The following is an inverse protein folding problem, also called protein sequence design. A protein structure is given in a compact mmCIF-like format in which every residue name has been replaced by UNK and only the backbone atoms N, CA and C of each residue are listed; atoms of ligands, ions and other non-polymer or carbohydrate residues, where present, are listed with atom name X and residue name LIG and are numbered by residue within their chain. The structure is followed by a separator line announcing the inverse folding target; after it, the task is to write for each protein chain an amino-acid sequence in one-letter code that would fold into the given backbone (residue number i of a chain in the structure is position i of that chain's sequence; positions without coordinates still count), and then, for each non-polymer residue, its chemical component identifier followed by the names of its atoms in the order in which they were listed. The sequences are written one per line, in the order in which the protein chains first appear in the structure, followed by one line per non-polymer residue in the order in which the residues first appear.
data_IF_080102819880
#
_entry.id   IF_080102819880
#
_cell.length_a   1.000
_cell.length_b   1.000
_cell.length_c   1.000
_cell.angle_alpha   90.00
_cell.angle_beta   90.00
_cell.angle_gamma   90.00
#
_symmetry.space_group_name_H-M   'P 1'
#
loop_
_entity.id
_entity.type
_entity.pdbx_description
1 polymer ?
#
# COMPACT_ATOMS: atom_id res chain seq x y z
N UNK A 1 3.54 16.34 -16.43
CA UNK A 1 4.99 16.83 -16.69
C UNK A 1 5.67 17.56 -17.49
N UNK A 2 6.63 18.13 -17.03
CA UNK A 2 7.71 19.01 -17.44
C UNK A 2 7.38 19.02 -19.20
N UNK A 3 7.68 17.66 -20.10
CA UNK A 3 7.35 17.38 -21.21
C UNK A 3 6.76 17.55 -21.79
N UNK A 4 5.32 17.78 -21.49
CA UNK A 4 3.96 18.18 -21.87
C UNK A 4 4.37 19.53 -22.41
N UNK A 5 5.03 20.57 -21.83
CA UNK A 5 4.99 21.89 -22.45
C UNK A 5 6.15 22.41 -23.55
N UNK A 6 6.53 21.52 -23.56
CA UNK A 6 7.56 21.28 -25.01
C UNK A 6 6.38 20.97 -26.07
N UNK A 7 6.18 19.69 -25.97
CA UNK A 7 5.54 19.45 -27.20
C UNK A 7 3.92 20.57 -27.53
N UNK A 8 3.38 21.13 -26.95
CA UNK A 8 2.22 22.11 -26.94
C UNK A 8 2.77 23.19 -27.65
N UNK A 9 3.92 23.93 -27.73
CA UNK A 9 4.93 24.40 -27.60
C UNK A 9 5.56 24.45 -28.98
N UNK A 10 6.35 23.37 -29.05
CA UNK A 10 6.75 22.78 -30.39
C UNK A 10 5.72 22.40 -31.89
N UNK A 11 4.43 22.17 -31.05
CA UNK A 11 3.28 21.41 -32.19
C UNK A 11 2.62 23.11 -32.71
N UNK A 12 2.45 24.19 -32.38
CA UNK A 12 2.16 25.72 -32.70
C UNK A 12 3.12 26.18 -33.15
N UNK A 13 4.90 26.05 -33.52
CA UNK A 13 5.64 26.07 -34.08
C UNK A 13 5.37 25.45 -35.40
N UNK A 14 5.71 23.91 -35.27
CA UNK A 14 5.26 23.12 -36.81
C UNK A 14 3.79 23.26 -37.48
N UNK A 15 2.59 23.75 -36.44
CA UNK A 15 1.78 24.50 -37.50
C UNK A 15 1.99 25.37 -38.28
N UNK A 16 2.89 26.33 -37.78
CA UNK A 16 2.63 27.68 -38.88
C UNK A 16 3.92 26.87 -39.88
N UNK A 17 4.97 26.20 -39.39
CA UNK A 17 6.06 26.08 -40.36
C UNK A 17 5.26 24.99 -41.47
N UNK A 18 4.26 24.57 -41.64
CA UNK A 18 3.77 23.45 -42.43
C UNK A 18 2.84 24.42 -43.19
N UNK A 19 1.84 25.52 -42.82
CA UNK A 19 1.39 26.55 -43.48
C UNK A 19 2.28 27.44 -44.40
N UNK A 20 3.55 27.63 -43.83
CA UNK A 20 4.55 28.32 -44.16
C UNK A 20 4.97 27.67 -45.57
N UNK A 21 5.22 26.71 -45.41
CA UNK A 21 6.20 25.52 -46.53
C UNK A 21 5.06 25.32 -47.98
N UNK A 22 3.66 24.91 -47.29
CA UNK A 22 2.38 25.25 -48.46
C UNK A 22 2.61 26.83 -48.94
N UNK A 23 3.08 27.47 -48.80
CA UNK A 23 2.80 28.87 -49.26
C UNK A 23 4.29 29.59 -49.74
N UNK A 24 5.12 28.83 -49.56
CA UNK A 24 6.26 29.13 -50.14
C UNK A 24 6.85 29.94 -49.31
N UNK A 25 6.67 30.61 -48.26
CA UNK A 25 7.69 31.28 -47.62
C UNK A 25 8.35 30.90 -46.54
N UNK A 26 9.38 31.72 -45.97
CA UNK A 26 10.30 31.44 -44.75
C UNK A 26 9.73 30.74 -43.54
N UNK A 27 10.10 29.46 -43.32
CA UNK A 27 10.24 28.64 -41.90
C UNK A 27 10.48 29.70 -40.68
N UNK A 28 10.16 29.44 -39.70
CA UNK A 28 10.92 29.78 -38.47
C UNK A 28 11.31 28.71 -37.30
N UNK A 29 12.60 28.79 -37.10
CA UNK A 29 13.11 27.81 -36.19
C UNK A 29 12.54 28.04 -34.35
N UNK A 30 12.33 26.86 -33.70
CA UNK A 30 11.87 26.34 -32.73
C UNK A 30 13.06 26.82 -31.37
N UNK A 31 13.29 27.73 -30.53
CA UNK A 31 13.93 27.93 -29.69
C UNK A 31 13.05 27.85 -28.51
N UNK A 32 13.29 27.15 -27.24
CA UNK A 32 12.70 26.85 -26.21
C UNK A 32 13.49 27.20 -25.03
N UNK A 33 13.84 28.63 -24.89
CA UNK A 33 14.20 29.26 -23.48
C UNK A 33 13.36 28.67 -22.26
N UNK A 34 14.30 27.75 -21.37
CA UNK A 34 13.24 27.41 -20.34
C UNK A 34 14.02 28.40 -19.35
N UNK A 35 12.69 28.84 -17.86
CA UNK A 35 12.52 30.21 -17.63
C UNK A 35 13.54 29.65 -16.02
N UNK A 36 13.85 28.11 -16.10
CA UNK A 36 13.80 27.91 -14.86
C UNK A 36 13.58 26.56 -14.53
N UNK A 37 14.29 25.74 -13.12
CA UNK A 37 13.87 24.53 -13.11
C UNK A 37 13.67 24.27 -11.23
N UNK A 38 12.83 24.24 -10.93
CA UNK A 38 12.43 23.62 -9.09
C UNK A 38 12.10 22.69 -8.75
N UNK A 39 12.79 21.67 -7.80
CA UNK A 39 12.37 20.30 -7.38
C UNK A 39 12.10 20.24 -6.02
N UNK A 40 11.59 19.80 -5.47
CA UNK A 40 11.69 19.54 -3.82
C UNK A 40 12.55 17.81 -3.47
N UNK A 41 12.83 17.78 -2.66
CA UNK A 41 14.04 16.95 -2.26
C UNK A 41 13.41 16.24 -0.62
N UNK A 42 12.24 16.64 -0.54
CA UNK A 42 11.99 16.42 0.68
C UNK A 42 12.39 17.22 2.35
N UNK A 43 12.25 16.91 3.53
CA UNK A 43 12.55 17.77 4.73
C UNK A 43 12.68 19.30 4.64
N UNK A 44 11.70 19.81 4.02
CA UNK A 44 11.69 21.44 3.69
C UNK A 44 13.10 21.68 3.52
N UNK A 45 13.32 21.24 1.93
CA UNK A 45 14.53 21.16 1.27
C UNK A 45 14.02 21.03 -0.24
N UNK A 46 14.32 22.04 -0.89
CA UNK A 46 14.22 22.11 -2.46
C UNK A 46 15.88 22.66 -3.30
N UNK A 47 15.46 22.46 -4.60
CA UNK A 47 16.43 23.27 -5.33
C UNK A 47 15.84 24.08 -6.27
N UNK A 48 16.63 25.38 -6.58
CA UNK A 48 15.73 26.04 -7.51
C UNK A 48 16.94 26.54 -8.81
N UNK A 49 16.76 26.65 -9.49
CA UNK A 49 17.64 27.02 -10.79
C UNK A 49 16.75 27.97 -11.58
N UNK A 50 16.83 29.27 -11.76
CA UNK A 50 15.94 30.60 -12.36
C UNK A 50 16.77 31.23 -13.40
N UNK A 51 16.28 31.66 -14.55
CA UNK A 51 16.81 31.84 -15.55
C UNK A 51 18.39 31.63 -16.05
N UNK A 52 18.67 30.34 -16.00
CA UNK A 52 20.07 29.89 -16.20
C UNK A 52 20.93 30.50 -15.27
N UNK A 53 20.86 31.71 -14.22
CA UNK A 53 21.81 31.85 -13.72
C UNK A 53 21.61 32.27 -11.94
N UNK A 54 20.50 32.32 -11.23
CA UNK A 54 20.45 31.85 -10.02
C UNK A 54 19.97 30.87 -9.84
N UNK A 55 20.90 29.87 -8.94
CA UNK A 55 20.79 29.13 -8.03
C UNK A 55 20.91 29.11 -6.93
N UNK A 56 19.53 28.35 -6.27
CA UNK A 56 19.37 28.96 -4.38
C UNK A 56 18.99 27.44 -4.10
N UNK A 57 19.15 26.69 -3.19
CA UNK A 57 18.86 25.36 -2.40
C UNK A 57 18.55 25.45 -1.29
N UNK A 58 17.64 24.69 -0.48
CA UNK A 58 17.37 24.76 0.40
C UNK A 58 15.88 25.14 1.10
N UNK A 59 15.95 25.41 2.48
CA UNK A 59 14.83 26.05 3.14
C UNK A 59 13.70 27.52 2.29
N UNK A 60 14.77 28.43 1.74
CA UNK A 60 14.14 29.15 1.01
C UNK A 60 14.05 29.05 -0.42
N UNK A 61 14.40 27.89 -1.00
CA UNK A 61 13.76 27.35 -2.59
C UNK A 61 12.47 26.54 -1.99
N UNK A 62 12.61 25.47 -0.61
CA UNK A 62 11.56 24.92 -1.10
C UNK A 62 10.25 25.92 -0.49
N UNK A 63 10.37 27.14 0.53
CA UNK A 63 9.40 28.09 0.23
C UNK A 63 8.96 28.74 -0.73
N UNK A 64 10.06 29.33 -1.73
CA UNK A 64 9.64 29.42 -2.73
C UNK A 64 8.98 28.92 -3.58
N UNK A 65 9.38 27.48 -3.70
CA UNK A 65 8.41 26.81 -4.26
C UNK A 65 6.95 26.91 -4.07
N UNK A 66 6.65 26.70 -2.37
CA UNK A 66 5.51 27.08 -2.07
C UNK A 66 4.77 27.92 -2.48
N UNK A 67 5.32 29.52 -2.28
CA UNK A 67 4.85 30.53 -3.00
C UNK A 67 4.36 30.64 -4.32
N UNK A 68 5.07 29.61 -5.22
CA UNK A 68 4.58 29.78 -6.47
C UNK A 68 3.20 28.86 -6.86
N UNK A 69 3.54 27.33 -6.07
CA UNK A 69 2.26 26.62 -6.27
C UNK A 69 1.42 27.20 -5.54
N UNK A 70 1.06 27.64 -4.32
CA UNK A 70 0.21 28.42 -3.93
C UNK A 70 -0.94 30.01 -4.75
N UNK A 71 0.57 30.79 -5.78
CA UNK A 71 0.13 31.84 -6.55
C UNK A 71 -1.14 30.95 -8.37
N UNK A 72 -0.29 29.61 -8.40
CA UNK A 72 -1.08 28.99 -9.37
C UNK A 72 -2.51 28.11 -8.92
N UNK A 73 -2.76 28.15 -7.93
CA UNK A 73 -4.31 27.60 -7.13
C UNK A 73 -5.11 28.49 -7.47
N UNK A 74 -5.84 27.56 -8.58
CA UNK A 74 -7.27 28.28 -8.52
C UNK A 74 -8.65 27.95 -7.64
N UNK A 75 -8.84 29.33 -7.24
CA UNK A 75 -10.03 29.22 -6.10
C UNK A 75 -9.64 29.67 -4.69
N UNK A 76 -10.30 30.69 -4.37
CA UNK A 76 -9.42 31.16 -3.03
C UNK A 76 -10.21 30.92 -1.93
N UNK A 77 -10.96 29.92 -1.50
CA UNK A 77 -11.07 28.36 -0.30
C UNK A 77 -9.72 27.97 -0.58
N UNK A 78 -9.58 27.24 -1.66
CA UNK A 78 -8.37 26.31 -1.87
C UNK A 78 -7.22 27.21 -1.47
N UNK A 79 -6.96 28.20 -1.45
CA UNK A 79 -5.65 28.93 -1.35
C UNK A 79 -5.62 29.51 0.05
N UNK A 80 -6.74 29.38 0.78
CA UNK A 80 -6.92 29.72 2.37
C UNK A 80 -6.60 28.62 2.70
N UNK A 81 -7.39 27.08 2.45
CA UNK A 81 -6.92 25.69 3.14
C UNK A 81 -5.32 25.11 3.10
N UNK A 82 -4.68 25.80 1.53
CA UNK A 82 -3.56 25.03 1.68
C UNK A 82 -2.43 26.19 2.43
N UNK A 83 -2.57 27.17 2.95
CA UNK A 83 -1.81 28.16 3.27
C UNK A 83 -2.60 28.10 5.00
N UNK A 84 -3.64 27.66 5.27
CA UNK A 84 -3.73 26.91 7.09
C UNK A 84 -2.98 25.73 6.97
N UNK A 85 -2.98 25.00 6.43
CA UNK A 85 -2.02 23.63 6.26
C UNK A 85 -0.59 23.97 6.42
N UNK A 86 -0.51 24.63 5.44
CA UNK A 86 1.40 25.36 5.35
C UNK A 86 1.83 25.70 6.90
N UNK A 87 1.16 26.88 7.40
CA UNK A 87 0.95 27.19 8.84
C UNK A 87 0.99 26.58 9.84
N UNK A 88 -0.10 25.35 10.05
CA UNK A 88 -0.49 24.26 11.01
C UNK A 88 1.07 23.33 10.76
N UNK A 89 1.36 22.91 9.53
CA UNK A 89 2.74 22.23 9.40
C UNK A 89 4.09 22.35 9.75
N UNK A 90 4.25 24.27 10.14
CA UNK A 90 5.49 24.84 10.56
C UNK A 90 5.47 25.13 12.18
N UNK A 91 4.23 25.05 12.46
CA UNK A 91 3.99 25.92 14.22
C UNK A 91 3.89 24.50 15.14
N UNK A 92 3.11 23.10 14.40
CA UNK A 92 3.20 21.80 14.85
C UNK A 92 4.06 20.94 14.30
N UNK A 93 5.24 20.54 14.66
CA UNK A 93 5.82 19.10 14.51
C UNK A 93 4.86 18.22 14.72
N UNK A 94 4.66 17.62 13.87
CA UNK A 94 3.82 16.76 14.13
C UNK A 94 4.89 15.95 14.02
N UNK A 95 5.71 15.97 15.00
CA UNK A 95 6.01 14.24 16.00
C UNK A 95 4.66 13.85 16.05
N UNK A 96 4.28 12.84 15.47
CA UNK A 96 3.49 12.18 15.49
C UNK A 96 4.10 11.55 16.70
N UNK A 97 3.72 11.47 17.68
CA UNK A 97 3.12 10.59 18.98
C UNK A 97 2.41 9.87 17.80
N UNK A 98 2.89 8.52 17.25
CA UNK A 98 2.34 7.28 16.69
C UNK A 98 0.83 7.12 17.34
N UNK A 99 0.02 8.06 17.46
CA UNK A 99 -1.65 7.57 17.51
C UNK A 99 -1.51 6.51 16.28
N UNK A 100 -0.70 5.11 16.69
CA UNK A 100 -1.95 4.32 16.40
C UNK A 100 -2.98 4.70 15.94
N UNK A 101 -4.21 5.54 15.48
CA UNK A 101 -4.95 5.45 14.45
C UNK A 101 -4.11 4.12 13.45
N UNK A 102 -4.00 2.56 14.13
CA UNK A 102 -4.16 1.37 13.71
C UNK A 102 -5.21 1.65 12.10
N UNK A 103 -4.88 1.82 11.42
CA UNK A 103 -5.93 1.77 10.13
C UNK A 103 -5.81 0.16 10.29
N UNK A 104 -7.13 0.12 10.74
CA UNK A 104 -7.22 -1.79 10.05
C UNK A 104 -7.78 -1.84 8.81
N UNK A 105 -5.95 -1.73 8.24
CA UNK A 105 -6.31 -2.48 7.05
C UNK A 105 -5.96 -3.54 7.22
N UNK A 106 -6.64 -4.50 7.60
CA UNK A 106 -8.00 -5.05 7.37
C UNK A 106 -7.74 -5.97 6.29
N UNK A 107 -7.79 -6.93 7.25
CA UNK A 107 -7.90 -8.39 5.59
C UNK A 107 -7.35 -8.51 4.35
N UNK A 108 -6.05 -8.62 4.33
CA UNK A 108 -5.50 -9.10 2.95
C UNK A 108 -5.95 -10.43 2.43
N UNK A 109 -6.34 -10.06 0.81
CA UNK A 109 -6.89 -11.07 0.41
C UNK A 109 -5.55 -12.18 -0.63
N UNK A 110 -5.48 -13.14 -0.33
CA UNK A 110 -4.34 -14.42 -0.85
C UNK A 110 -5.26 -15.17 -1.66
N UNK A 111 -4.40 -15.61 -2.98
CA UNK A 111 -4.59 -16.68 -3.80
C UNK A 111 -3.54 -17.37 -4.02
N UNK A 112 -3.89 -18.96 -3.79
CA UNK A 112 -3.03 -19.87 -4.16
C UNK A 112 -3.59 -21.15 -4.94
N UNK A 113 -2.43 -21.45 -5.77
CA UNK A 113 -3.00 -22.99 -6.50
C UNK A 113 -2.87 -23.82 -6.14
N UNK A 114 -3.24 -25.10 -6.91
CA UNK A 114 -3.35 -26.43 -6.20
C UNK A 114 -1.70 -26.51 -5.55
N UNK A 115 -1.47 -27.60 -4.82
CA UNK A 115 -0.12 -27.78 -4.53
C UNK A 115 0.50 -27.37 -3.89
N UNK A 116 0.33 -25.77 -3.68
CA UNK A 116 1.17 -24.46 -3.12
C UNK A 116 0.76 -24.90 -1.38
N UNK A 117 1.80 -24.34 -0.69
CA UNK A 117 1.76 -24.62 0.82
C UNK A 117 1.64 -22.96 1.57
N UNK A 118 0.71 -22.97 2.48
CA UNK A 118 0.17 -22.12 2.75
C UNK A 118 1.06 -21.25 4.22
N UNK A 119 1.50 -22.50 4.77
CA UNK A 119 2.37 -22.54 5.93
C UNK A 119 3.05 -23.72 6.35
N UNK A 120 4.33 -24.17 6.72
CA UNK A 120 4.59 -25.45 7.55
C UNK A 120 4.18 -25.17 8.87
N UNK A 121 4.28 -26.92 9.19
CA UNK A 121 4.24 -26.92 10.46
C UNK A 121 5.95 -26.09 11.28
N UNK A 122 5.36 -25.57 12.83
CA UNK A 122 7.04 -24.59 13.57
C UNK A 122 7.12 -23.38 12.74
N UNK A 123 6.61 -23.18 11.59
CA UNK A 123 6.35 -21.65 11.64
C UNK A 123 5.55 -20.85 12.68
N UNK A 124 6.14 -19.44 12.44
CA UNK A 124 5.60 -18.55 13.05
C UNK A 124 4.03 -17.95 12.66
N UNK A 125 3.59 -17.28 13.57
CA UNK A 125 2.37 -17.41 12.90
C UNK A 125 1.74 -16.58 13.54
N UNK A 126 1.36 -15.23 12.43
CA UNK A 126 0.63 -13.69 13.40
C UNK A 126 -0.95 -13.85 12.41
N UNK A 127 -1.52 -13.97 11.44
CA UNK A 127 -2.42 -14.25 10.56
C UNK A 127 -3.52 -15.66 11.13
N UNK A 128 -5.23 -15.59 11.05
CA UNK A 128 -5.53 -16.08 10.62
C UNK A 128 -6.05 -16.36 9.40
N UNK A 129 -6.34 -17.28 8.33
CA UNK A 129 -6.98 -17.63 7.34
C UNK A 129 -8.34 -18.01 7.11
N UNK A 130 -9.46 -17.40 6.39
CA UNK A 130 -10.72 -17.82 6.22
C UNK A 130 -10.57 -18.14 4.89
N UNK A 131 -11.31 -19.05 4.19
CA UNK A 131 -11.58 -19.42 3.01
C UNK A 131 -12.75 -19.07 2.27
N UNK A 132 -12.78 -18.30 1.37
CA UNK A 132 -13.46 -17.34 0.49
C UNK A 132 -13.99 -18.86 -0.54
N UNK A 133 -13.04 -19.30 -0.99
CA UNK A 133 -13.61 -19.95 -2.41
C UNK A 133 -12.34 -20.95 -2.58
N UNK A 134 -12.39 -22.08 -2.98
CA UNK A 134 -11.44 -23.58 -2.47
C UNK A 134 -11.52 -24.57 -1.83
N UNK A 135 -10.36 -25.13 -1.63
CA UNK A 135 -9.98 -26.00 -0.70
C UNK A 135 -8.66 -26.41 -0.15
N UNK A 136 -8.47 -26.58 1.10
CA UNK A 136 -7.08 -26.66 1.66
C UNK A 136 -7.08 -28.13 2.38
N UNK A 137 -6.01 -29.25 2.31
CA UNK A 137 -5.59 -29.82 3.58
C UNK A 137 -4.79 -28.96 4.35
N UNK A 138 -4.85 -30.11 5.71
CA UNK A 138 -4.21 -29.72 6.92
C UNK A 138 -3.41 -31.21 6.96
N UNK A 139 -2.28 -31.08 7.40
CA UNK A 139 -1.42 -32.65 7.40
C UNK A 139 -0.25 -32.41 8.43
N UNK A 140 0.02 -33.06 9.23
CA UNK A 140 1.17 -33.16 10.04
C UNK A 140 2.16 -34.34 9.16
N UNK A 141 3.43 -33.98 9.33
CA UNK A 141 4.33 -35.03 8.69
C UNK A 141 5.31 -35.35 10.03
N UNK A 142 5.11 -36.37 10.37
CA UNK A 142 6.02 -37.70 11.32
C UNK A 142 6.89 -38.43 10.77
N UNK A 143 8.25 -38.86 10.78
CA UNK A 143 9.04 -39.96 10.33
C UNK A 143 8.83 -40.07 8.67
N UNK A 144 8.19 -38.80 8.20
CA UNK A 144 8.74 -39.25 6.80
C UNK A 144 6.98 -39.90 6.28
N UNK A 145 5.93 -39.86 7.23
CA UNK A 145 4.74 -40.49 6.96
C UNK A 145 3.74 -38.86 7.04
N UNK A 146 3.11 -38.97 6.41
CA UNK A 146 1.90 -37.74 5.84
C UNK A 146 0.96 -38.20 6.61
N UNK A 147 0.43 -37.37 7.39
CA UNK A 147 -1.15 -37.81 8.38
C UNK A 147 -1.69 -36.52 7.84
N UNK A 148 -2.92 -36.75 7.35
CA UNK A 148 -3.98 -35.81 7.45
C UNK A 148 -5.00 -36.05 8.33
N UNK A 149 -5.01 -34.77 8.70
CA UNK A 149 -5.95 -34.28 10.19
C UNK A 149 -7.03 -33.67 9.42
N UNK A 150 -7.40 -32.77 8.50
CA UNK A 150 -8.84 -32.57 7.99
C UNK A 150 -8.27 -31.70 6.65
N UNK A 151 -9.68 -31.97 5.77
CA UNK A 151 -9.53 -31.00 4.37
C UNK A 151 -11.03 -30.12 5.10
N UNK A 152 -10.68 -28.89 4.66
CA UNK A 152 -11.16 -27.78 4.82
C UNK A 152 -11.56 -26.58 3.60
N UNK A 153 -13.12 -26.72 3.49
CA UNK A 153 -13.78 -25.76 2.62
C UNK A 153 -13.77 -24.80 2.52
N UNK A 154 -15.01 -23.51 1.58
CA UNK A 154 -15.57 -22.33 1.55
C UNK A 154 -16.02 -21.83 3.06
N UNK A 155 -15.87 -20.95 3.75
CA UNK A 155 -17.16 -20.47 5.09
C UNK A 155 -16.22 -20.92 6.30
N UNK A 156 -15.22 -21.78 5.96
CA UNK A 156 -14.20 -22.37 6.88
C UNK A 156 -12.70 -21.51 7.25
N UNK A 157 -12.29 -21.33 8.59
CA UNK A 157 -11.15 -20.81 9.00
C UNK A 157 -9.94 -21.78 9.48
N UNK A 158 -8.84 -21.45 9.34
CA UNK A 158 -7.32 -22.37 9.87
C UNK A 158 -6.47 -21.10 10.64
N UNK A 159 -5.47 -21.91 11.11
CA UNK A 159 -4.30 -21.01 11.63
C UNK A 159 -4.77 -20.24 12.89
N UNK A 160 -6.34 -20.39 13.65
CA UNK A 160 -6.48 -20.04 14.81
C UNK A 160 -5.08 -20.31 16.19
N UNK A 161 -5.42 -21.46 15.91
CA UNK A 161 -3.97 -21.85 17.20
C UNK A 161 -3.21 -20.89 17.75
N UNK A 162 -2.47 -21.17 16.40
CA UNK A 162 -1.15 -19.79 16.45
C UNK A 162 -1.26 -19.08 16.92
N UNK A 163 -2.89 -17.85 16.88
CA UNK A 163 -2.82 -16.89 17.49
C UNK A 163 -3.76 -17.05 18.94
N UNK A 164 -3.80 -18.03 19.61
CA UNK A 164 -4.77 -18.32 20.90
C UNK A 164 -3.15 -18.53 22.13
N UNK A 165 -2.66 -19.52 21.61
CA UNK A 165 -1.77 -20.36 22.73
C UNK A 165 -0.42 -20.62 22.18
N UNK A 166 0.04 -20.91 20.65
CA UNK A 166 1.20 -21.48 20.61
C UNK A 166 1.63 -20.58 19.22
N UNK A 167 2.78 -19.56 19.76
CA UNK A 167 3.34 -18.65 18.45
C UNK A 167 3.99 -19.40 17.17
N UNK A 168 3.78 -20.91 17.00
CA UNK A 168 4.13 -21.82 15.93
C UNK A 168 2.89 -22.51 15.00
N UNK A 169 2.83 -22.33 14.25
CA UNK A 169 1.89 -23.42 13.58
C UNK A 169 1.73 -24.49 13.95
N UNK A 170 0.93 -25.28 14.42
CA UNK A 170 0.33 -27.17 14.85
C UNK A 170 0.56 -27.80 13.33
N UNK A 171 0.33 -27.20 12.60
CA UNK A 171 0.35 -27.94 11.44
C UNK A 171 0.43 -27.65 9.81
N UNK A 172 0.87 -28.53 8.89
CA UNK A 172 0.92 -27.82 7.48
C UNK A 172 -0.29 -27.87 6.76
N UNK A 173 0.13 -26.48 5.77
CA UNK A 173 -1.69 -25.94 5.20
C UNK A 173 -0.85 -25.96 4.16
N UNK A 174 -2.05 -26.96 2.81
CA UNK A 174 -1.51 -26.87 1.43
C UNK A 174 -2.75 -27.00 0.77
N UNK A 175 -2.82 -26.23 -0.87
CA UNK A 175 -4.43 -25.69 -1.58
C UNK A 175 -4.09 -27.77 -1.99
N UNK A 176 -5.74 -27.88 -1.81
CA UNK A 176 -5.85 -29.00 -3.04
C UNK A 176 -6.74 -28.33 -4.30
N UNK A 177 -7.20 -27.30 -4.19
CA UNK A 177 -7.60 -26.75 -5.35
C UNK A 177 -7.47 -25.01 -5.56
N UNK A 178 -7.35 -24.43 -6.39
CA UNK A 178 -7.68 -23.38 -6.56
C UNK A 178 -8.20 -22.19 -5.61
N UNK A 179 -7.53 -21.32 -4.39
CA UNK A 179 -8.19 -21.01 -3.20
C UNK A 179 -7.69 -19.87 -2.91
N UNK A 180 -9.03 -19.15 -2.41
CA UNK A 180 -8.74 -17.61 -2.31
C UNK A 180 -8.93 -17.53 -0.64
N UNK A 181 -8.20 -16.36 -0.25
CA UNK A 181 -7.78 -16.70 1.39
C UNK A 181 -8.86 -15.41 1.51
N UNK A 182 -8.88 -15.01 2.84
CA UNK A 182 -8.88 -13.80 3.78
C UNK A 182 -7.87 -13.64 4.65
N UNK A 183 -7.19 -13.37 5.08
CA UNK A 183 -5.50 -13.15 5.83
C UNK A 183 -5.89 -11.98 7.18
N UNK A 184 -6.50 -12.43 8.41
CA UNK A 184 -6.72 -11.41 9.30
C UNK A 184 -5.59 -11.56 10.42
N UNK A 185 -5.29 -10.37 10.74
CA UNK A 185 -3.69 -9.91 11.60
C UNK A 185 -4.02 -10.91 13.13
N UNK A 186 -3.22 -10.75 13.88
CA UNK A 186 -3.63 -11.32 15.57
C UNK A 186 -4.24 -10.23 15.75
N UNK A 187 -3.85 -8.97 15.59
CA UNK A 187 -4.10 -7.61 16.89
C UNK A 187 -5.90 -7.64 15.89
N UNK A 188 -6.06 -7.99 14.90
CA UNK A 188 -7.71 -7.59 15.01
C UNK A 188 -8.36 -8.80 14.59
N UNK A 189 -7.76 -10.36 15.11
CA UNK A 189 -8.37 -11.09 15.23
C UNK A 189 -8.91 -10.58 16.99
N UNK A 190 -8.19 -10.25 17.93
CA UNK A 190 -8.18 -9.79 19.45
C UNK A 190 -9.34 -9.26 19.35
N UNK A 191 -9.04 -7.96 18.71
CA UNK A 191 -10.46 -7.07 18.55
C UNK A 191 -11.98 -7.96 18.64
N UNK A 192 -11.81 -8.63 17.70
CA UNK A 192 -12.82 -9.44 17.08
C UNK A 192 -13.33 -10.51 18.61
N UNK A 193 -12.39 -10.79 18.94
CA UNK A 193 -12.75 -12.05 20.17
C UNK A 193 -13.21 -11.31 21.33
N UNK A 194 -12.72 -9.66 21.51
CA UNK A 194 -12.85 -9.40 22.46
C UNK A 194 -14.03 -8.46 23.13
N UNK A 195 -14.65 -8.18 21.30
CA UNK A 195 -16.07 -7.61 21.29
C UNK A 195 -17.19 -8.57 21.33
N UNK A 196 -16.97 -9.85 20.79
CA UNK A 196 -18.12 -11.11 20.64
C UNK A 196 -17.76 -12.10 21.95
N UNK A 197 -18.31 -11.87 22.91
CA UNK A 197 -17.85 -13.02 23.92
C UNK A 197 -18.68 -14.35 23.44
N UNK A 198 -19.54 -14.48 22.61
CA UNK A 198 -19.87 -15.91 21.73
C UNK A 198 -19.01 -16.49 21.07
N UNK A 199 -18.53 -15.66 20.44
CA UNK A 199 -17.54 -15.66 19.83
C UNK A 199 -16.15 -16.77 20.05
N UNK A 200 -15.56 -16.18 21.32
CA UNK A 200 -14.67 -16.63 22.13
C UNK A 200 -14.49 -18.10 22.10
N UNK A 201 -16.24 -18.39 23.01
CA UNK A 201 -16.18 -19.68 23.16
C UNK A 201 -16.52 -20.54 22.35
N UNK A 202 -17.11 -20.37 21.10
CA UNK A 202 -16.47 -21.03 20.04
C UNK A 202 -15.74 -21.23 19.30
N UNK A 203 -14.40 -20.03 19.39
CA UNK A 203 -12.96 -20.53 18.79
C UNK A 203 -12.61 -21.38 19.88
N UNK A 204 -12.43 -21.25 20.89
CA UNK A 204 -11.97 -22.38 22.09
C UNK A 204 -12.47 -23.58 22.12
N UNK A 205 -13.79 -23.92 21.80
CA UNK A 205 -14.13 -25.14 21.47
C UNK A 205 -13.47 -26.03 20.54
N UNK A 206 -13.69 -25.05 19.27
CA UNK A 206 -13.14 -25.64 17.55
C UNK A 206 -11.58 -25.96 18.17
N UNK A 207 -11.04 -25.16 18.71
CA UNK A 207 -9.53 -25.42 19.03
C UNK A 207 -8.99 -26.67 19.94
N UNK A 208 -10.22 -26.57 20.74
CA UNK A 208 -9.75 -28.04 21.61
C UNK A 208 -10.10 -29.45 20.88
N UNK A 209 -11.15 -29.29 20.04
CA UNK A 209 -11.18 -29.90 19.36
C UNK A 209 -10.42 -30.81 18.54
N UNK A 210 -9.76 -29.53 17.73
CA UNK A 210 -8.61 -29.44 16.71
C UNK A 210 -7.39 -30.69 17.10
N UNK A 211 -7.29 -29.73 18.64
CA UNK A 211 -5.89 -29.86 19.37
C UNK A 211 -6.04 -31.71 19.37
N UNK A 212 -6.90 -31.85 19.97
CA UNK A 212 -7.16 -33.60 20.31
C UNK A 212 -6.68 -34.25 19.36
N UNK A 213 -7.29 -33.97 18.20
CA UNK A 213 -7.27 -34.47 16.60
C UNK A 213 -5.57 -34.51 16.03
N UNK A 214 -4.71 -33.68 16.42
CA UNK A 214 -3.67 -33.61 16.47
C UNK A 214 -2.62 -34.12 17.44
N UNK A 215 -3.11 -34.71 18.56
CA UNK A 215 -2.32 -35.33 19.34
C UNK A 215 -2.49 -36.89 19.51
N UNK A 216 -3.88 -37.30 18.72
CA UNK A 216 -4.21 -38.96 18.36
C UNK A 216 -4.31 -39.19 16.97
#
# INVERSE_FOLDING_TARGET
PPTAQFAIREAKCLAKNICASLRGSKKSDFHFKALGMLGALGHHSAVAELFGKIKFSGFFAWFFWRLVYWAKLPGVSRKVKVAISWLLDSIIPIEAVQLKISPSQGIARLHFEPDEIIFHEGDIGDYLYIIVDGEVEVYQERDGQKKVISTLGPSTYFGEMALINQRTRSATVRCTKPTNLLALRKSDFGMLISNFTGLKEQIHAEEKSRREKLEN
#
